data_IF_201156926380
#
_entry.id   IF_201156926380
#
_cell.length_a   1.000
_cell.length_b   1.000
_cell.length_c   1.000
_cell.angle_alpha   90.00
_cell.angle_beta   90.00
_cell.angle_gamma   90.00
#
_symmetry.space_group_name_H-M   'P 1'
#
loop_
_entity.id
_entity.type
_entity.pdbx_description
1 polymer ?
2 non-polymer ?
3 non-polymer ?
4 water ?
#
# COMPACT_ATOMS: atom_id res chain seq x y z
N UNK A 1 16.80 -6.84 -3.10
CA UNK A 1 16.61 -5.79 -4.15
C UNK A 1 15.34 -6.06 -4.95
N UNK A 2 14.77 -5.02 -5.51
CA UNK A 2 13.65 -5.18 -6.38
C UNK A 2 14.09 -5.49 -7.78
N UNK A 3 13.24 -6.26 -8.44
CA UNK A 3 13.52 -6.75 -9.74
C UNK A 3 12.45 -6.50 -10.77
N UNK A 4 11.28 -5.97 -10.38
CA UNK A 4 10.16 -5.87 -11.30
C UNK A 4 9.85 -4.45 -11.72
N UNK A 5 9.70 -4.26 -13.02
CA UNK A 5 9.08 -3.07 -13.53
C UNK A 5 7.62 -3.39 -13.81
N UNK A 6 6.77 -3.14 -12.80
CA UNK A 6 5.36 -3.44 -12.92
C UNK A 6 4.71 -2.50 -13.90
N UNK A 7 3.76 -3.02 -14.67
CA UNK A 7 3.07 -2.22 -15.64
C UNK A 7 1.75 -1.72 -15.03
N UNK A 8 1.53 -0.42 -15.11
CA UNK A 8 0.30 0.19 -14.60
C UNK A 8 -0.90 -0.24 -15.45
N UNK A 9 -2.05 -0.28 -14.79
CA UNK A 9 -3.32 -0.57 -15.46
C UNK A 9 -3.51 0.37 -16.64
N UNK A 10 -3.89 -0.20 -17.79
CA UNK A 10 -4.34 0.58 -18.93
C UNK A 10 -5.59 1.33 -18.53
N UNK A 11 -5.60 2.61 -18.76
CA UNK A 11 -6.76 3.40 -18.42
C UNK A 11 -6.98 3.62 -16.94
N UNK A 12 -5.94 3.54 -16.13
CA UNK A 12 -6.03 3.77 -14.69
C UNK A 12 -6.75 5.07 -14.40
N UNK A 13 -7.73 5.01 -13.50
CA UNK A 13 -8.55 6.16 -13.12
C UNK A 13 -8.02 6.69 -11.77
N UNK A 14 -7.17 7.71 -11.86
CA UNK A 14 -6.49 8.19 -10.69
C UNK A 14 -7.45 8.85 -9.71
N UNK A 15 -8.44 9.57 -10.18
CA UNK A 15 -9.29 10.25 -9.23
C UNK A 15 -10.13 9.27 -8.42
N UNK A 16 -10.51 8.14 -9.00
CA UNK A 16 -11.23 7.14 -8.27
C UNK A 16 -10.36 6.45 -7.23
N UNK A 17 -9.12 6.10 -7.59
CA UNK A 17 -8.22 5.47 -6.64
C UNK A 17 -7.83 6.38 -5.50
N UNK A 18 -7.45 7.60 -5.86
CA UNK A 18 -7.01 8.64 -4.94
C UNK A 18 -8.21 9.51 -4.48
N UNK A 19 -9.22 8.85 -3.93
CA UNK A 19 -10.46 9.53 -3.53
C UNK A 19 -10.51 9.80 -2.06
N UNK A 20 -9.43 9.59 -1.33
CA UNK A 20 -9.40 9.85 0.09
C UNK A 20 -9.88 8.74 0.98
N UNK A 21 -10.33 7.62 0.40
CA UNK A 21 -10.89 6.54 1.18
C UNK A 21 -9.79 5.53 1.51
N UNK A 22 -10.14 4.57 2.35
CA UNK A 22 -9.19 3.54 2.82
C UNK A 22 -9.23 2.32 1.90
N UNK A 23 -8.04 1.77 1.68
CA UNK A 23 -7.82 0.46 1.08
C UNK A 23 -7.19 -0.46 2.10
N UNK A 24 -7.71 -1.66 2.24
CA UNK A 24 -7.13 -2.67 3.12
C UNK A 24 -6.33 -3.67 2.31
N UNK A 25 -5.16 -4.06 2.79
CA UNK A 25 -4.45 -5.18 2.20
C UNK A 25 -5.13 -6.46 2.65
N UNK A 26 -5.59 -7.27 1.71
CA UNK A 26 -6.17 -8.56 2.06
C UNK A 26 -5.22 -9.72 1.81
N UNK A 27 -4.27 -9.56 0.90
CA UNK A 27 -3.33 -10.64 0.54
C UNK A 27 -2.07 -9.99 0.03
N UNK A 28 -0.93 -10.62 0.24
CA UNK A 28 0.33 -10.03 -0.26
C UNK A 28 1.31 -11.11 -0.69
N UNK A 29 2.21 -10.72 -1.58
CA UNK A 29 3.24 -11.59 -2.11
C UNK A 29 4.57 -10.86 -2.07
N UNK A 30 5.46 -11.29 -1.20
CA UNK A 30 6.76 -10.71 -1.02
C UNK A 30 7.75 -11.59 -1.78
N UNK A 31 8.40 -11.08 -2.84
CA UNK A 31 9.32 -11.91 -3.65
C UNK A 31 10.60 -12.28 -2.92
N UNK A 32 10.90 -11.61 -1.82
CA UNK A 32 12.04 -12.00 -0.97
C UNK A 32 11.47 -12.20 0.46
N UNK A 33 10.65 -13.24 0.65
CA UNK A 33 9.74 -13.45 1.79
C UNK A 33 10.31 -14.08 3.04
N UNK A 34 11.51 -13.66 3.42
CA UNK A 34 11.82 -13.50 4.84
C UNK A 34 11.99 -12.01 5.11
N UNK A 35 11.61 -11.19 4.14
CA UNK A 35 11.59 -9.74 4.34
C UNK A 35 10.37 -9.30 5.14
N UNK A 36 9.26 -10.05 5.05
CA UNK A 36 8.07 -9.70 5.85
C UNK A 36 7.51 -10.91 6.62
N UNK A 37 6.95 -10.66 7.82
CA UNK A 37 6.35 -11.75 8.56
C UNK A 37 5.23 -12.47 7.81
N UNK A 38 5.01 -13.74 8.17
CA UNK A 38 3.93 -14.53 7.58
C UNK A 38 2.55 -14.11 8.09
N UNK A 39 2.54 -13.35 9.19
CA UNK A 39 1.33 -12.71 9.70
C UNK A 39 1.50 -11.18 9.79
N UNK A 40 0.57 -10.46 9.18
CA UNK A 40 0.71 -9.00 9.12
C UNK A 40 -0.62 -8.35 8.79
N UNK A 41 -0.76 -7.05 9.19
CA UNK A 41 -1.92 -6.21 8.90
C UNK A 41 -1.42 -4.89 8.25
N UNK A 42 -1.98 -4.46 7.11
CA UNK A 42 -1.64 -3.15 6.55
C UNK A 42 -2.85 -2.58 5.84
N UNK A 43 -2.88 -1.26 5.82
CA UNK A 43 -3.94 -0.50 5.13
C UNK A 43 -3.37 0.83 4.72
N UNK A 44 -4.07 1.49 3.81
CA UNK A 44 -3.62 2.79 3.35
C UNK A 44 -4.82 3.65 3.01
N UNK A 45 -4.61 4.94 2.98
CA UNK A 45 -5.57 5.87 2.38
C UNK A 45 -4.78 6.69 1.39
N UNK A 46 -5.39 7.05 0.28
CA UNK A 46 -4.77 7.73 -0.82
C UNK A 46 -5.71 8.79 -1.30
N UNK A 47 -5.22 10.01 -1.47
CA UNK A 47 -6.09 11.11 -1.89
C UNK A 47 -5.33 12.36 -2.17
N UNK A 48 -6.03 13.39 -2.65
CA UNK A 48 -5.45 14.70 -2.82
C UNK A 48 -5.87 15.56 -1.66
N UNK A 49 -4.92 16.24 -1.03
CA UNK A 49 -5.16 17.09 0.13
C UNK A 49 -4.49 18.44 -0.20
N UNK A 50 -5.34 19.45 -0.35
CA UNK A 50 -4.91 20.80 -0.68
C UNK A 50 -4.02 20.83 -1.89
N UNK A 51 -4.49 20.12 -2.90
CA UNK A 51 -3.82 20.07 -4.17
C UNK A 51 -2.66 19.11 -4.30
N UNK A 52 -2.30 18.43 -3.22
CA UNK A 52 -1.12 17.56 -3.18
C UNK A 52 -1.55 16.10 -3.14
N UNK A 53 -0.98 15.26 -3.95
CA UNK A 53 -1.27 13.82 -3.93
C UNK A 53 -0.56 13.22 -2.75
N UNK A 54 -1.29 12.49 -1.92
CA UNK A 54 -0.81 11.97 -0.64
C UNK A 54 -1.23 10.53 -0.45
N UNK A 55 -0.40 9.82 0.32
CA UNK A 55 -0.77 8.50 0.82
C UNK A 55 -0.40 8.38 2.26
N UNK A 56 -1.28 7.80 3.06
CA UNK A 56 -1.05 7.46 4.44
C UNK A 56 -1.08 5.96 4.56
N UNK A 57 -0.17 5.42 5.37
CA UNK A 57 -0.03 4.00 5.57
C UNK A 57 -0.17 3.65 7.04
N UNK A 58 -0.64 2.43 7.28
CA UNK A 58 -0.70 1.79 8.57
C UNK A 58 -0.16 0.39 8.44
N UNK A 59 0.76 0.01 9.34
CA UNK A 59 1.26 -1.37 9.46
C UNK A 59 1.11 -1.82 10.90
N UNK A 60 0.75 -3.08 11.07
CA UNK A 60 0.61 -3.69 12.38
C UNK A 60 0.96 -5.15 12.30
N UNK A 61 1.87 -5.57 13.17
CA UNK A 61 2.25 -6.96 13.31
C UNK A 61 1.38 -7.50 14.40
N UNK A 62 0.49 -8.42 14.05
CA UNK A 62 -0.49 -8.88 14.99
C UNK A 62 0.06 -9.72 16.14
N UNK A 63 1.26 -10.26 16.00
CA UNK A 63 1.91 -11.04 17.03
C UNK A 63 2.80 -10.17 17.92
N UNK A 64 3.65 -9.34 17.33
CA UNK A 64 4.55 -8.53 18.15
C UNK A 64 3.93 -7.24 18.65
N UNK A 65 2.83 -6.82 18.01
CA UNK A 65 2.15 -5.54 18.23
C UNK A 65 2.94 -4.35 17.70
N UNK A 66 4.00 -4.55 16.94
CA UNK A 66 4.68 -3.45 16.31
C UNK A 66 3.73 -2.71 15.40
N UNK A 67 3.63 -1.39 15.59
CA UNK A 67 2.65 -0.50 14.91
C UNK A 67 3.43 0.67 14.34
N UNK A 68 3.09 1.13 13.13
CA UNK A 68 3.58 2.40 12.67
C UNK A 68 2.69 2.92 11.56
N UNK A 69 2.64 4.23 11.51
CA UNK A 69 1.99 5.01 10.47
C UNK A 69 3.03 5.79 9.69
N UNK A 70 2.70 6.08 8.44
CA UNK A 70 3.50 6.93 7.57
C UNK A 70 2.64 7.79 6.73
N UNK A 71 3.20 8.94 6.32
CA UNK A 71 2.55 9.75 5.31
C UNK A 71 3.57 10.22 4.29
N UNK A 72 3.17 10.35 3.02
CA UNK A 72 4.02 10.79 1.91
C UNK A 72 3.24 11.72 1.00
N UNK A 73 3.95 12.70 0.44
CA UNK A 73 3.50 13.43 -0.75
C UNK A 73 4.08 12.73 -1.97
N UNK A 74 3.20 12.14 -2.80
CA UNK A 74 3.59 11.34 -3.94
C UNK A 74 4.03 12.17 -5.12
N UNK A 75 5.05 11.67 -5.81
CA UNK A 75 5.51 12.22 -7.07
C UNK A 75 5.17 11.25 -8.18
N UNK A 76 4.83 11.78 -9.33
CA UNK A 76 4.36 10.98 -10.43
C UNK A 76 5.50 10.61 -11.34
N UNK A 77 5.63 9.34 -11.66
CA UNK A 77 6.55 8.88 -12.69
C UNK A 77 5.85 8.71 -14.02
N UNK A 78 4.64 8.18 -13.96
CA UNK A 78 3.78 8.00 -15.14
C UNK A 78 2.40 7.63 -14.57
N UNK A 79 1.35 7.65 -15.37
CA UNK A 79 0.04 7.39 -14.80
C UNK A 79 0.01 5.98 -14.16
N UNK A 80 -0.30 5.92 -12.90
CA UNK A 80 -0.34 4.73 -12.10
C UNK A 80 0.97 4.33 -11.46
N UNK A 81 2.06 5.11 -11.60
CA UNK A 81 3.38 4.79 -11.00
C UNK A 81 3.90 6.01 -10.24
N UNK A 82 4.15 5.82 -8.96
CA UNK A 82 4.46 6.90 -8.05
C UNK A 82 5.66 6.58 -7.21
N UNK A 83 6.32 7.65 -6.77
CA UNK A 83 7.42 7.57 -5.79
C UNK A 83 6.96 8.30 -4.56
N UNK A 84 7.19 7.72 -3.41
CA UNK A 84 6.66 8.17 -2.11
C UNK A 84 7.81 8.29 -1.12
N UNK A 85 8.29 9.49 -0.82
CA UNK A 85 9.30 9.70 0.22
C UNK A 85 8.56 9.85 1.57
N UNK A 86 8.60 8.81 2.40
CA UNK A 86 7.75 8.69 3.56
C UNK A 86 8.33 9.31 4.82
N UNK A 87 7.45 9.84 5.67
CA UNK A 87 7.83 10.14 7.07
C UNK A 87 7.02 9.23 7.99
N UNK A 88 7.66 8.73 9.04
CA UNK A 88 6.95 7.98 10.07
C UNK A 88 6.35 9.00 11.02
N UNK A 89 5.06 8.83 11.30
CA UNK A 89 4.24 9.70 12.12
C UNK A 89 3.49 8.87 13.14
N UNK A 90 3.06 9.51 14.22
CA UNK A 90 2.06 8.89 15.07
C UNK A 90 0.68 8.99 14.38
N UNK A 91 -0.33 8.42 15.01
CA UNK A 91 -1.66 8.37 14.40
C UNK A 91 -2.25 9.72 14.16
N UNK A 92 -1.78 10.71 14.89
CA UNK A 92 -2.24 12.07 14.75
C UNK A 92 -1.40 12.92 13.77
N UNK A 93 -0.41 12.34 13.13
CA UNK A 93 0.40 13.08 12.19
C UNK A 93 1.64 13.74 12.73
N UNK A 94 1.94 13.57 14.01
CA UNK A 94 3.14 14.14 14.58
C UNK A 94 4.35 13.37 14.08
N UNK A 95 5.37 14.08 13.60
CA UNK A 95 6.51 13.42 12.98
C UNK A 95 7.39 12.73 14.01
N UNK A 96 7.66 11.46 13.73
CA UNK A 96 8.59 10.63 14.47
C UNK A 96 9.92 10.47 13.77
N UNK A 97 9.88 10.30 12.46
CA UNK A 97 11.09 10.19 11.65
C UNK A 97 10.84 11.01 10.37
N UNK A 98 11.61 12.07 10.20
CA UNK A 98 11.43 12.97 9.09
C UNK A 98 11.75 12.29 7.77
N UNK A 99 11.25 12.92 6.70
CA UNK A 99 11.60 12.52 5.34
C UNK A 99 13.12 12.56 5.20
N UNK A 100 13.66 11.56 4.53
CA UNK A 100 15.09 11.47 4.29
C UNK A 100 15.34 10.81 2.96
N UNK A 101 16.39 11.30 2.29
CA UNK A 101 16.91 10.67 1.10
C UNK A 101 17.18 9.19 1.32
N UNK A 102 16.79 8.37 0.37
CA UNK A 102 16.92 6.93 0.51
C UNK A 102 15.78 6.27 1.27
N UNK A 103 14.87 7.05 1.85
CA UNK A 103 13.68 6.45 2.44
C UNK A 103 12.56 6.75 1.53
N UNK A 104 12.26 5.82 0.61
CA UNK A 104 11.10 5.98 -0.25
C UNK A 104 10.59 4.65 -0.70
N UNK A 105 9.33 4.59 -1.14
CA UNK A 105 8.86 3.44 -1.86
C UNK A 105 8.32 3.91 -3.19
N UNK A 106 8.32 3.00 -4.13
CA UNK A 106 7.56 3.17 -5.36
C UNK A 106 6.33 2.32 -5.25
N UNK A 107 5.29 2.71 -5.97
CA UNK A 107 4.16 1.79 -6.15
C UNK A 107 3.57 1.99 -7.53
N UNK A 108 3.01 0.91 -8.01
CA UNK A 108 2.40 0.85 -9.31
C UNK A 108 1.02 0.21 -9.15
N UNK A 109 -0.01 0.87 -9.64
CA UNK A 109 -1.34 0.33 -9.60
C UNK A 109 -1.55 -0.49 -10.86
N UNK A 110 -1.51 -1.81 -10.70
CA UNK A 110 -1.59 -2.76 -11.80
C UNK A 110 -3.02 -3.02 -12.25
N UNK A 111 -3.95 -2.92 -11.33
CA UNK A 111 -5.34 -3.13 -11.59
C UNK A 111 -6.08 -2.36 -10.53
N UNK A 112 -7.17 -1.72 -10.89
CA UNK A 112 -8.08 -1.12 -9.89
C UNK A 112 -9.46 -1.03 -10.45
N UNK A 113 -10.43 -1.21 -9.59
CA UNK A 113 -11.78 -0.85 -9.87
C UNK A 113 -12.28 -0.17 -8.63
N UNK A 114 -13.58 0.03 -8.52
CA UNK A 114 -14.04 0.81 -7.40
C UNK A 114 -13.85 0.13 -6.06
N UNK A 115 -13.76 -1.19 -6.05
CA UNK A 115 -13.72 -1.94 -4.81
C UNK A 115 -12.45 -2.75 -4.52
N UNK A 116 -11.60 -2.93 -5.52
CA UNK A 116 -10.45 -3.82 -5.41
C UNK A 116 -9.28 -3.26 -6.23
N UNK A 117 -8.08 -3.71 -5.89
CA UNK A 117 -6.88 -3.28 -6.61
C UNK A 117 -5.78 -4.29 -6.42
N UNK A 118 -4.83 -4.26 -7.36
CA UNK A 118 -3.56 -4.97 -7.26
C UNK A 118 -2.46 -3.95 -7.44
N UNK A 119 -1.56 -3.89 -6.48
CA UNK A 119 -0.41 -2.97 -6.56
C UNK A 119 0.90 -3.73 -6.39
N UNK A 120 1.92 -3.13 -6.98
CA UNK A 120 3.31 -3.51 -6.74
C UNK A 120 3.94 -2.40 -5.94
N UNK A 121 4.77 -2.73 -4.94
CA UNK A 121 5.55 -1.73 -4.20
C UNK A 121 7.01 -2.21 -4.05
N UNK A 122 7.93 -1.27 -4.18
CA UNK A 122 9.35 -1.48 -3.92
C UNK A 122 9.79 -0.52 -2.87
N UNK A 123 10.10 -1.02 -1.68
CA UNK A 123 10.53 -0.21 -0.55
C UNK A 123 12.05 -0.08 -0.51
N UNK A 124 12.51 1.15 -0.25
CA UNK A 124 13.91 1.47 0.00
C UNK A 124 13.95 2.15 1.36
N UNK A 125 14.72 1.59 2.27
CA UNK A 125 14.82 2.18 3.59
C UNK A 125 16.22 2.01 4.13
N UNK A 126 16.98 3.10 4.11
CA UNK A 126 18.36 3.12 4.58
C UNK A 126 19.17 2.11 3.84
N UNK A 127 19.91 1.30 4.59
CA UNK A 127 20.82 0.35 3.95
C UNK A 127 20.21 -1.04 4.00
N UNK A 128 18.90 -1.13 4.24
CA UNK A 128 18.20 -2.41 4.16
C UNK A 128 18.15 -2.88 2.69
N UNK A 129 18.03 -4.20 2.52
CA UNK A 129 17.87 -4.83 1.20
C UNK A 129 16.49 -5.50 1.18
N UNK A 130 15.57 -4.87 0.48
CA UNK A 130 14.16 -5.27 0.45
C UNK A 130 13.85 -5.64 -1.01
N UNK A 131 12.83 -6.46 -1.21
CA UNK A 131 12.41 -6.85 -2.54
C UNK A 131 11.01 -6.42 -2.89
N UNK A 132 10.57 -6.86 -4.04
CA UNK A 132 9.27 -6.51 -4.55
C UNK A 132 8.19 -7.06 -3.62
N UNK A 133 7.10 -6.32 -3.48
CA UNK A 133 5.98 -6.74 -2.63
C UNK A 133 4.66 -6.37 -3.33
N UNK A 134 3.88 -7.38 -3.74
CA UNK A 134 2.58 -7.14 -4.39
C UNK A 134 1.51 -7.24 -3.31
N UNK A 135 0.47 -6.46 -3.49
CA UNK A 135 -0.65 -6.49 -2.53
C UNK A 135 -1.97 -6.41 -3.28
N UNK A 136 -2.88 -7.28 -2.86
CA UNK A 136 -4.30 -7.20 -3.24
C UNK A 136 -4.98 -6.34 -2.17
N UNK A 137 -5.70 -5.34 -2.63
CA UNK A 137 -6.43 -4.40 -1.80
C UNK A 137 -7.92 -4.58 -2.00
N UNK A 138 -8.69 -4.23 -0.97
CA UNK A 138 -10.14 -4.12 -1.10
C UNK A 138 -10.60 -2.97 -0.25
N UNK A 139 -11.72 -2.38 -0.64
CA UNK A 139 -12.41 -1.36 0.17
C UNK A 139 -13.03 -1.98 1.41
N UNK A 140 -13.32 -3.28 1.39
CA UNK A 140 -13.92 -3.98 2.50
C UNK A 140 -12.85 -4.89 3.07
N UNK A 141 -12.54 -4.70 4.35
CA UNK A 141 -11.43 -5.41 4.97
C UNK A 141 -11.60 -6.92 4.99
N UNK A 142 -12.84 -7.40 4.89
CA UNK A 142 -13.12 -8.83 4.93
C UNK A 142 -13.30 -9.52 3.60
N UNK A 143 -13.18 -8.78 2.51
CA UNK A 143 -13.52 -9.33 1.21
C UNK A 143 -12.52 -10.35 0.71
N UNK A 144 -13.04 -11.50 0.30
CA UNK A 144 -12.27 -12.45 -0.47
C UNK A 144 -11.98 -11.88 -1.84
N UNK A 145 -10.82 -12.17 -2.38
CA UNK A 145 -10.46 -11.66 -3.70
C UNK A 145 -11.38 -12.21 -4.76
N UNK A 146 -11.97 -11.32 -5.55
CA UNK A 146 -12.85 -11.66 -6.63
C UNK A 146 -12.13 -11.96 -7.92
N UNK A 147 -12.93 -12.35 -8.92
CA UNK A 147 -12.38 -12.73 -10.19
C UNK A 147 -11.64 -11.59 -10.90
N UNK A 148 -12.08 -10.33 -10.80
CA UNK A 148 -11.38 -9.25 -11.51
C UNK A 148 -9.94 -9.15 -11.02
N UNK A 149 -9.76 -9.07 -9.71
CA UNK A 149 -8.42 -8.89 -9.20
C UNK A 149 -7.60 -10.18 -9.34
N UNK A 150 -8.24 -11.35 -9.17
CA UNK A 150 -7.48 -12.60 -9.35
C UNK A 150 -7.02 -12.76 -10.80
N UNK A 151 -7.86 -12.36 -11.75
CA UNK A 151 -7.46 -12.40 -13.13
C UNK A 151 -6.28 -11.47 -13.39
N UNK A 152 -6.30 -10.30 -12.77
CA UNK A 152 -5.17 -9.38 -12.87
C UNK A 152 -3.88 -9.98 -12.31
N UNK A 153 -3.98 -10.73 -11.21
CA UNK A 153 -2.84 -11.41 -10.67
C UNK A 153 -2.25 -12.38 -11.74
N UNK A 154 -3.12 -13.18 -12.37
CA UNK A 154 -2.67 -14.06 -13.47
C UNK A 154 -2.09 -13.29 -14.63
N UNK A 155 -2.72 -12.18 -15.00
CA UNK A 155 -2.23 -11.40 -16.12
C UNK A 155 -0.86 -10.80 -15.88
N UNK A 156 -0.47 -10.63 -14.60
CA UNK A 156 0.86 -10.20 -14.21
C UNK A 156 1.83 -11.37 -14.15
N UNK A 157 1.37 -12.55 -14.53
CA UNK A 157 2.13 -13.77 -14.52
C UNK A 157 2.57 -14.10 -13.10
N UNK A 158 1.64 -13.95 -12.16
CA UNK A 158 1.79 -14.35 -10.77
C UNK A 158 0.73 -15.39 -10.46
N UNK A 159 0.98 -16.14 -9.41
CA UNK A 159 0.02 -17.13 -8.95
C UNK A 159 -0.61 -16.72 -7.65
N UNK A 160 -1.92 -16.50 -7.68
CA UNK A 160 -2.61 -16.03 -6.48
C UNK A 160 -2.46 -17.00 -5.32
N UNK A 161 -2.34 -18.29 -5.61
CA UNK A 161 -2.15 -19.29 -4.55
C UNK A 161 -0.94 -19.02 -3.70
N UNK A 162 0.03 -18.27 -4.21
CA UNK A 162 1.23 -17.98 -3.45
C UNK A 162 1.04 -16.80 -2.50
N UNK A 163 0.02 -15.97 -2.71
CA UNK A 163 -0.21 -14.80 -1.86
C UNK A 163 -0.64 -15.23 -0.47
N UNK A 164 -0.18 -14.49 0.53
CA UNK A 164 -0.47 -14.74 1.94
C UNK A 164 -1.63 -13.84 2.39
N UNK A 165 -2.69 -14.45 2.93
CA UNK A 165 -3.86 -13.67 3.39
C UNK A 165 -3.57 -13.00 4.70
N UNK A 166 -4.17 -11.83 4.89
CA UNK A 166 -4.17 -11.16 6.21
C UNK A 166 -5.43 -11.43 7.03
N UNK A 167 -6.37 -12.22 6.52
CA UNK A 167 -7.70 -12.29 7.13
C UNK A 167 -7.82 -12.94 8.46
N UNK A 168 -6.86 -13.80 8.80
CA UNK A 168 -6.97 -14.54 10.04
C UNK A 168 -6.14 -13.94 11.15
N UNK A 169 -5.85 -12.63 11.08
CA UNK A 169 -5.01 -12.00 12.09
C UNK A 169 -5.75 -11.11 13.12
N UNK A 170 -7.07 -11.13 13.14
CA UNK A 170 -7.90 -10.26 13.97
C UNK A 170 -7.60 -8.77 13.79
N UNK A 171 -7.11 -8.36 12.60
CA UNK A 171 -6.75 -6.96 12.34
C UNK A 171 -7.92 -6.02 12.64
N UNK A 172 -7.70 -4.94 13.41
CA UNK A 172 -8.68 -3.87 13.55
C UNK A 172 -7.97 -2.55 13.22
N UNK A 173 -8.63 -1.69 12.48
CA UNK A 173 -8.02 -0.53 11.88
C UNK A 173 -8.68 0.75 12.36
N UNK A 174 -7.83 1.77 12.51
CA UNK A 174 -8.29 3.11 12.85
C UNK A 174 -8.43 3.88 11.53
N UNK A 175 -9.58 3.71 10.89
CA UNK A 175 -9.87 4.34 9.61
C UNK A 175 -9.84 5.84 9.70
N UNK A 176 -10.26 6.37 10.84
CA UNK A 176 -10.28 7.80 11.04
C UNK A 176 -8.90 8.39 11.01
N UNK A 177 -7.94 7.72 11.65
CA UNK A 177 -6.56 8.21 11.56
C UNK A 177 -5.97 8.20 10.14
N UNK A 178 -6.25 7.18 9.29
CA UNK A 178 -5.70 7.13 7.87
C UNK A 178 -6.25 8.21 7.08
N UNK A 179 -7.51 8.43 7.30
CA UNK A 179 -8.11 9.55 6.49
C UNK A 179 -7.54 10.87 6.94
N UNK A 180 -7.41 11.07 8.23
CA UNK A 180 -6.95 12.36 8.67
C UNK A 180 -5.47 12.58 8.38
N UNK A 181 -4.68 11.51 8.34
CA UNK A 181 -3.27 11.65 8.03
C UNK A 181 -3.02 12.19 6.65
N UNK A 182 -3.97 12.07 5.72
CA UNK A 182 -3.77 12.62 4.38
C UNK A 182 -3.50 14.07 4.40
N UNK A 183 -4.00 14.77 5.41
CA UNK A 183 -3.76 16.20 5.47
C UNK A 183 -2.42 16.59 6.10
N UNK A 184 -1.67 15.63 6.62
CA UNK A 184 -0.51 15.87 7.51
C UNK A 184 0.85 15.71 6.83
#
# INVERSE_FOLDING_TARGET
ACTKNAIAQTGFNKDKYFNGDVWYVTDYLDLEPDDVPKRYCAALAAGTASGKLKEALYHYDPKTQDTFYDVSELQVESLGKYTANFKKVDKNGNVKVAVTAGNYYTFTVMYADDSSALIHTCLHKGNKDLGDLYAVLNRNKDAAAGDKVKSAVSAATLEFSKFISTKENNCAYDNDSLKSLLTK
#
